data_IF_983198425059
#
_entry.id   IF_983198425059
#
_cell.length_a   1.000
_cell.length_b   1.000
_cell.length_c   1.000
_cell.angle_alpha   90.00
_cell.angle_beta   90.00
_cell.angle_gamma   90.00
#
_symmetry.space_group_name_H-M   'P 1'
#
loop_
_entity.id
_entity.type
_entity.pdbx_description
1 polymer ?
#
# COMPACT_ATOMS: atom_id res chain seq x y z
N UNK A 1 18.30 0.76 -4.55
CA UNK A 1 18.03 -0.29 -3.45
C UNK A 1 18.22 0.10 -2.03
N UNK A 2 16.90 -0.28 -0.60
CA UNK A 2 17.07 0.05 0.41
C UNK A 2 17.80 -0.20 1.27
N UNK A 3 17.85 0.86 1.98
CA UNK A 3 19.09 0.29 3.29
C UNK A 3 17.93 0.74 4.33
N UNK A 4 18.41 -0.04 5.58
CA UNK A 4 17.46 0.66 6.83
C UNK A 4 18.58 0.13 7.71
N UNK A 5 18.23 1.17 9.21
CA UNK A 5 19.13 0.96 10.52
C UNK A 5 18.28 1.42 11.48
N UNK A 6 18.26 0.53 12.57
CA UNK A 6 17.43 0.64 14.16
C UNK A 6 18.02 2.11 14.43
N UNK A 7 17.13 3.40 15.02
CA UNK A 7 17.23 4.21 15.59
C UNK A 7 16.58 4.13 17.14
N UNK A 8 17.66 3.93 17.79
CA UNK A 8 17.31 3.95 19.20
C UNK A 8 16.60 5.43 19.74
N UNK A 9 15.62 5.70 20.24
CA UNK A 9 15.30 7.02 20.97
C UNK A 9 15.61 7.01 22.55
N UNK A 10 15.77 6.47 22.91
CA UNK A 10 16.49 5.95 24.23
C UNK A 10 17.48 4.54 24.78
N UNK A 11 17.53 4.44 26.22
CA UNK A 11 18.30 3.50 26.45
C UNK A 11 17.87 2.19 26.40
N UNK A 12 16.46 2.20 26.82
CA UNK A 12 15.43 0.88 27.01
C UNK A 12 15.63 0.39 25.54
N UNK A 13 15.21 0.82 24.72
CA UNK A 13 14.95 0.89 23.24
C UNK A 13 15.87 0.33 22.84
N UNK A 14 17.59 0.56 23.39
CA UNK A 14 18.89 0.60 23.08
C UNK A 14 19.04 -0.83 23.39
N UNK A 15 18.93 -1.13 24.98
CA UNK A 15 18.85 -2.48 25.29
C UNK A 15 18.11 -3.84 24.82
N UNK A 16 16.88 -3.14 24.31
CA UNK A 16 15.78 -4.37 23.86
C UNK A 16 16.32 -4.61 22.69
N UNK A 17 17.03 -3.57 21.53
CA UNK A 17 17.45 -3.82 20.20
C UNK A 17 19.03 -4.80 20.43
N UNK A 18 19.45 -4.38 21.32
CA UNK A 18 20.70 -5.13 21.59
C UNK A 18 20.29 -6.79 22.11
N UNK A 19 19.46 -7.14 22.81
CA UNK A 19 19.38 -8.13 22.88
C UNK A 19 18.26 -8.60 22.06
N UNK A 20 17.73 -8.40 21.40
CA UNK A 20 17.07 -8.73 20.04
C UNK A 20 17.65 -9.29 19.21
N UNK A 21 18.74 -8.43 18.35
CA UNK A 21 19.09 -7.95 17.23
C UNK A 21 20.62 -7.40 17.26
N UNK A 22 21.12 -7.64 18.41
CA UNK A 22 22.97 -7.17 18.52
C UNK A 22 23.16 -5.57 18.45
N UNK A 23 23.69 -5.44 17.75
CA UNK A 23 24.22 -4.14 17.64
C UNK A 23 23.40 -3.16 16.39
N UNK A 24 22.50 -2.41 17.47
CA UNK A 24 22.06 -1.46 16.87
C UNK A 24 22.20 -0.46 15.43
N UNK A 25 23.80 -0.20 15.52
CA UNK A 25 24.49 0.15 14.53
C UNK A 25 24.29 -0.85 13.15
N UNK A 26 23.90 -2.01 13.09
CA UNK A 26 23.77 -3.22 11.94
C UNK A 26 23.13 -2.06 10.98
N UNK A 27 23.31 -1.94 9.46
CA UNK A 27 22.84 -1.79 8.40
C UNK A 27 21.80 -2.88 7.94
N UNK A 28 20.44 -2.72 7.66
CA UNK A 28 19.87 -3.67 7.20
C UNK A 28 19.69 -3.56 5.69
N UNK A 29 19.88 -4.66 4.58
CA UNK A 29 19.35 -4.36 3.73
C UNK A 29 18.10 -4.82 3.04
N UNK A 30 17.07 -4.77 2.12
CA UNK A 30 15.76 -5.19 1.54
C UNK A 30 15.95 -6.67 1.65
N UNK A 31 16.57 -7.50 1.31
CA UNK A 31 16.80 -8.96 1.97
C UNK A 31 16.58 -9.24 3.75
N UNK A 32 17.57 -8.48 3.98
CA UNK A 32 17.55 -8.81 6.32
C UNK A 32 16.21 -8.43 6.08
N UNK A 33 15.40 -7.40 5.64
CA UNK A 33 13.90 -6.79 6.32
C UNK A 33 13.29 -7.86 5.47
N UNK A 34 12.90 -8.84 4.35
CA UNK A 34 12.11 -9.43 3.76
C UNK A 34 12.44 -10.52 3.04
N UNK A 35 12.37 -12.04 3.90
CA UNK A 35 13.37 -13.06 3.61
C UNK A 35 12.45 -13.92 2.40
N UNK A 36 11.03 -13.33 2.31
CA UNK A 36 10.46 -14.18 1.98
C UNK A 36 10.60 -14.15 0.30
N UNK A 37 10.42 -15.63 -0.56
CA UNK A 37 10.32 -15.50 -1.52
C UNK A 37 9.04 -15.01 -2.29
N UNK A 38 7.81 -15.02 -2.10
CA UNK A 38 6.42 -14.98 -2.50
C UNK A 38 6.02 -13.60 -1.64
N UNK A 39 6.67 -12.27 -2.29
CA UNK A 39 6.52 -10.75 -1.90
C UNK A 39 5.12 -10.79 -2.49
N UNK A 40 4.02 -10.09 -1.41
CA UNK A 40 2.90 -9.67 -2.22
C UNK A 40 2.80 -7.77 -1.39
N UNK A 41 3.07 -6.80 -2.08
CA UNK A 41 2.50 -5.14 -1.55
C UNK A 41 1.29 -5.16 -1.96
N UNK A 42 0.19 -4.22 -0.92
CA UNK A 42 -0.78 -3.53 -1.11
C UNK A 42 -0.71 -2.23 -0.34
N UNK A 43 -0.66 -1.00 -1.20
CA UNK A 43 -1.06 0.23 -0.49
C UNK A 43 -2.44 1.05 -1.51
N UNK A 44 -2.99 2.15 -0.23
CA UNK A 44 -4.41 2.31 -0.98
C UNK A 44 -4.19 4.10 -0.70
N UNK A 45 -4.06 4.75 -1.11
CA UNK A 45 -4.37 6.76 -0.99
C UNK A 45 -5.81 6.68 -0.01
N UNK A 46 -5.14 7.14 1.09
CA UNK A 46 -6.22 7.68 1.92
C UNK A 46 -6.38 9.37 2.21
N UNK A 47 -5.46 10.02 1.56
CA UNK A 47 -5.53 11.08 1.39
C UNK A 47 -4.76 11.61 -0.11
N UNK A 48 -4.82 12.32 -0.86
CA UNK A 48 -4.17 12.98 -1.78
C UNK A 48 -2.49 12.63 -1.58
N UNK A 49 -2.12 11.92 -2.36
CA UNK A 49 -0.43 11.63 -2.45
C UNK A 49 0.17 11.28 -3.75
N UNK A 50 1.58 11.51 -3.99
CA UNK A 50 2.10 11.47 -5.26
C UNK A 50 1.82 10.24 -5.55
N UNK A 51 2.15 9.47 -5.48
CA UNK A 51 1.85 8.11 -5.75
C UNK A 51 0.10 7.59 -6.39
N UNK A 52 -0.96 7.85 -4.95
CA UNK A 52 -2.07 7.09 -4.98
C UNK A 52 -2.85 8.71 -4.72
N UNK A 53 -3.98 8.68 -5.42
CA UNK A 53 -4.90 9.43 -4.74
C UNK A 53 -5.74 9.16 -3.76
N UNK A 54 -6.26 9.89 -2.73
CA UNK A 54 -6.95 10.01 -1.67
C UNK A 54 -8.16 8.71 -1.85
N UNK A 55 -9.27 8.77 -0.99
CA UNK A 55 -10.57 8.53 -1.06
C UNK A 55 -11.59 9.61 -1.13
N UNK A 56 -12.04 9.41 -2.70
CA UNK A 56 -13.40 10.34 -2.81
C UNK A 56 -14.41 9.96 -2.61
N UNK A 57 -15.31 10.53 -2.25
CA UNK A 57 -17.11 10.21 -1.96
C UNK A 57 -17.79 11.01 -2.87
N UNK A 58 -18.77 10.72 -3.14
CA UNK A 58 -19.88 11.33 -4.82
C UNK A 58 -20.86 10.94 -4.67
N UNK A 59 -21.61 11.91 -4.02
CA UNK A 59 -23.12 11.37 -3.63
C UNK A 59 -23.03 9.86 -2.85
N UNK A 60 -23.94 8.66 -3.42
CA UNK A 60 -23.86 7.35 -2.74
C UNK A 60 -22.87 6.15 -3.39
N UNK A 61 -21.49 6.98 -3.60
CA UNK A 61 -20.22 6.60 -4.07
C UNK A 61 -19.49 6.82 -3.10
N UNK A 62 -17.99 5.66 -3.15
CA UNK A 62 -16.23 6.23 -2.83
C UNK A 62 -16.09 5.31 -3.82
N UNK A 63 -14.51 6.50 -3.73
CA UNK A 63 -14.00 5.77 -5.03
C UNK A 63 -12.24 5.76 -4.19
N UNK A 64 -11.70 4.68 -4.60
CA UNK A 64 -10.13 4.65 -4.09
C UNK A 64 -9.43 4.08 -5.21
N UNK A 65 -7.97 4.47 -5.14
CA UNK A 65 -6.85 4.35 -5.43
C UNK A 65 -5.63 3.72 -4.77
N UNK A 66 -5.83 1.95 -5.57
CA UNK A 66 -4.86 1.08 -5.15
C UNK A 66 -3.36 0.53 -5.78
N UNK A 67 -2.08 0.70 -4.79
CA UNK A 67 -1.14 0.04 -5.80
C UNK A 67 -0.78 -1.37 -5.30
N UNK A 68 -0.70 -2.59 -6.33
CA UNK A 68 -1.04 -4.12 -5.80
C UNK A 68 0.33 -4.22 -6.61
N UNK A 69 1.27 -4.93 -5.77
CA UNK A 69 2.85 -5.62 -6.46
C UNK A 69 3.01 -6.64 -6.12
N UNK A 70 3.21 -7.56 -6.81
CA UNK A 70 3.71 -9.45 -6.62
C UNK A 70 5.36 -9.12 -6.77
N UNK A 71 6.36 -9.19 -6.01
CA UNK A 71 7.46 -9.28 -5.85
C UNK A 71 8.26 -10.27 -7.12
N UNK A 72 7.96 -11.16 -6.83
CA UNK A 72 8.25 -13.29 -7.62
C UNK A 72 7.85 -12.72 -9.34
N UNK A 73 6.93 -12.37 -9.87
CA UNK A 73 6.68 -11.91 -11.09
C UNK A 73 7.22 -10.54 -11.56
N UNK A 74 7.48 -9.72 -10.67
CA UNK A 74 7.21 -8.10 -11.13
C UNK A 74 5.86 -7.20 -11.39
N UNK A 75 4.94 -8.27 -11.54
CA UNK A 75 3.91 -7.18 -11.64
C UNK A 75 2.95 -6.44 -11.16
N UNK A 76 2.32 -5.58 -11.42
CA UNK A 76 2.29 -4.03 -11.28
C UNK A 76 0.45 -3.89 -11.01
N UNK A 77 -0.26 -3.71 -10.60
CA UNK A 77 -1.71 -3.44 -10.29
C UNK A 77 -1.63 -2.01 -10.09
N UNK A 78 -2.68 -1.26 -10.58
CA UNK A 78 -2.99 -0.12 -10.46
C UNK A 78 -4.63 -0.39 -10.62
N UNK A 79 -5.57 0.09 -9.10
CA UNK A 79 -6.48 -0.41 -8.89
C UNK A 79 -7.51 1.13 -8.74
N UNK A 80 -8.35 0.97 -9.54
CA UNK A 80 -9.44 2.26 -8.99
C UNK A 80 -10.49 1.40 -9.26
N UNK A 81 -11.20 1.64 -7.67
CA UNK A 81 -12.62 0.93 -7.14
C UNK A 81 -13.65 2.12 -7.16
N UNK A 82 -14.36 1.94 -7.27
CA UNK A 82 -16.05 2.21 -6.95
C UNK A 82 -16.88 1.57 -6.45
N UNK A 83 -16.92 2.31 -4.84
CA UNK A 83 -17.79 1.00 -4.20
C UNK A 83 -19.06 1.95 -3.60
N UNK A 84 -20.47 1.35 -4.28
CA UNK A 84 -21.33 1.34 -3.58
C UNK A 84 -21.46 1.73 -2.23
N UNK A 85 -21.92 2.67 -1.55
CA UNK A 85 -22.19 3.29 -0.31
C UNK A 85 -23.40 2.89 0.60
N UNK A 86 -24.36 2.59 -0.63
CA UNK A 86 -25.91 2.30 -0.28
C UNK A 86 -26.06 0.44 -0.77
N UNK A 87 -26.61 -0.74 -0.34
CA UNK A 87 -26.81 -1.59 -0.64
C UNK A 87 -27.95 -1.46 -1.72
N UNK A 88 -28.07 -2.08 -2.42
CA UNK A 88 -29.05 -1.66 -3.71
C UNK A 88 -29.94 -3.01 -3.29
N UNK A 89 -31.22 -3.20 -3.27
CA UNK A 89 -31.88 -4.86 -3.27
C UNK A 89 -31.95 -6.07 -4.02
N UNK A 90 -30.74 -5.62 -5.12
CA UNK A 90 -30.86 -6.46 -6.17
C UNK A 90 -29.43 -6.40 -6.78
N UNK A 91 -28.84 -7.07 -6.54
CA UNK A 91 -27.49 -7.78 -7.10
C UNK A 91 -28.26 -9.29 -7.96
N UNK A 92 -28.54 -8.26 -9.30
CA UNK A 92 -28.29 -9.06 -10.76
C UNK A 92 -28.15 -8.44 -11.80
N UNK A 93 -26.66 -8.47 -11.86
CA UNK A 93 -25.81 -8.53 -13.54
C UNK A 93 -24.98 -7.03 -13.08
N UNK A 94 -23.78 -7.69 -13.51
CA UNK A 94 -22.53 -6.83 -13.52
C UNK A 94 -22.94 -5.85 -14.89
N UNK A 95 -22.88 -4.29 -14.34
CA UNK A 95 -22.29 -3.60 -15.68
C UNK A 95 -20.92 -3.03 -15.80
N UNK A 96 -20.54 -3.37 -15.85
CA UNK A 96 -19.04 -1.87 -16.96
C UNK A 96 -18.71 -1.52 -17.54
N UNK A 97 -19.02 -0.49 -17.59
CA UNK A 97 -18.57 0.43 -18.82
C UNK A 97 -18.07 2.06 -18.63
N UNK A 98 -16.71 1.97 -19.24
CA UNK A 98 -15.83 2.82 -19.56
C UNK A 98 -15.79 4.01 -18.56
N UNK A 99 -14.88 4.34 -18.25
CA UNK A 99 -13.83 5.52 -17.74
C UNK A 99 -13.82 6.68 -18.72
N UNK A 100 -14.11 7.56 -17.96
CA UNK A 100 -14.31 8.86 -18.12
C UNK A 100 -12.83 9.58 -18.86
N UNK A 101 -12.52 9.91 -19.68
CA UNK A 101 -10.98 10.54 -19.92
C UNK A 101 -10.75 11.52 -18.96
N UNK A 102 -8.94 11.37 -18.47
CA UNK A 102 -8.20 12.26 -18.10
C UNK A 102 -8.33 13.52 -18.63
N UNK A 103 -8.92 14.66 -18.12
CA UNK A 103 -8.73 15.75 -18.60
C UNK A 103 -7.04 16.25 -18.27
N UNK A 104 -6.35 16.33 -19.18
CA UNK A 104 -5.39 17.39 -19.31
C UNK A 104 -5.34 18.14 -20.30
N UNK A 105 -4.35 19.52 -20.07
CA UNK A 105 -3.86 20.28 -18.91
C UNK A 105 -4.71 20.77 -17.95
#
# INVERSE_FOLDING_TARGET
AMLGRLVPRNDEEREAIQAAHGDHKRVYTAADMIAGEEIFFAATGVTDGMLLQGVSYAGDRATTHSLVLRGKSGVRRLIHTDHPLRESPTSSGVRVLSAPAHPSP
#
